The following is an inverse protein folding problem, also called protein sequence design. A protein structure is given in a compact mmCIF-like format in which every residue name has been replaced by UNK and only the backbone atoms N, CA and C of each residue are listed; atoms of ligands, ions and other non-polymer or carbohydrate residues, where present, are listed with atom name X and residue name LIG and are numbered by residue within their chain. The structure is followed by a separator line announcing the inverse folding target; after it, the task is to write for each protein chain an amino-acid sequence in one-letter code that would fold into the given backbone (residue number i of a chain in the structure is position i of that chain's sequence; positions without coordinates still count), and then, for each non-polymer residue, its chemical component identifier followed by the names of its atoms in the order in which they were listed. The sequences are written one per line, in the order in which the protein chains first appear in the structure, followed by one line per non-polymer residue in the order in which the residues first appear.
data_IF_400354680876
#
_entry.id   IF_400354680876
#
_cell.length_a   1.000
_cell.length_b   1.000
_cell.length_c   1.000
_cell.angle_alpha   90.00
_cell.angle_beta   90.00
_cell.angle_gamma   90.00
#
_symmetry.space_group_name_H-M   'P 1'
#
loop_
_entity.id
_entity.type
_entity.pdbx_description
1 polymer ?
#
# COMPACT_ATOMS: atom_id res chain seq x y z
N UNK A 1 -30.10 -9.63 -0.13
CA UNK A 1 -29.77 -9.73 -1.08
C UNK A 1 -28.66 -9.08 -1.63
N UNK A 2 -27.59 -9.15 -1.56
CA UNK A 2 -26.71 -8.54 -2.80
C UNK A 2 -25.42 -10.01 -2.58
N UNK A 3 -25.13 -9.98 -4.40
CA UNK A 3 -24.89 -10.77 -4.98
C UNK A 3 -23.74 -9.72 -5.61
N UNK A 4 -22.64 -9.85 -5.33
CA UNK A 4 -21.41 -9.23 -5.95
C UNK A 4 -20.50 -10.14 -7.16
N UNK A 5 -21.34 -10.84 -7.64
CA UNK A 5 -20.19 -11.83 -8.66
C UNK A 5 -19.31 -10.68 -8.92
N UNK A 6 -17.86 -11.20 -9.10
CA UNK A 6 -17.10 -10.96 -10.80
C UNK A 6 -17.51 -10.42 -11.62
N UNK A 7 -18.01 -9.50 -12.00
CA UNK A 7 -18.81 -9.04 -13.49
C UNK A 7 -18.02 -9.19 -14.26
N UNK A 8 -18.65 -10.47 -14.88
CA UNK A 8 -18.02 -10.93 -15.83
C UNK A 8 -18.11 -10.04 -17.16
N UNK A 9 -16.97 -9.63 -17.82
CA UNK A 9 -17.18 -8.64 -18.86
C UNK A 9 -16.78 -9.52 -20.08
N UNK A 10 -16.28 -10.35 -19.83
CA UNK A 10 -16.37 -11.16 -21.57
C UNK A 10 -16.80 -12.37 -20.82
N UNK A 11 -17.96 -13.64 -21.51
CA UNK A 11 -18.58 -14.58 -21.60
C UNK A 11 -17.27 -15.81 -22.24
N UNK A 12 -16.41 -16.37 -21.31
CA UNK A 12 -15.50 -17.04 -21.91
C UNK A 12 -15.20 -18.10 -23.22
N UNK A 13 -14.09 -17.90 -23.68
CA UNK A 13 -13.74 -18.60 -25.16
C UNK A 13 -12.49 -19.11 -24.23
N UNK A 14 -12.41 -20.29 -25.42
CA UNK A 14 -11.23 -21.41 -26.08
C UNK A 14 -9.82 -20.32 -26.33
N UNK A 15 -8.81 -19.68 -25.72
CA UNK A 15 -7.86 -19.57 -26.08
C UNK A 15 -6.14 -20.70 -26.21
N UNK A 16 -5.85 -20.35 -26.45
CA UNK A 16 -4.54 -21.18 -26.66
C UNK A 16 -3.48 -19.86 -25.60
N UNK A 17 -2.82 -20.53 -24.22
CA UNK A 17 -2.36 -19.78 -23.06
C UNK A 17 -0.59 -20.79 -23.50
N UNK A 18 -0.09 -19.66 -23.46
CA UNK A 18 1.66 -20.25 -23.01
C UNK A 18 2.33 -19.48 -21.79
N UNK A 19 2.74 -20.02 -20.39
CA UNK A 19 3.11 -19.35 -19.56
C UNK A 19 4.41 -19.24 -19.63
N UNK A 20 5.39 -17.95 -19.91
CA UNK A 20 6.90 -18.20 -20.60
C UNK A 20 7.78 -17.42 -19.11
N UNK A 21 6.86 -17.09 -18.52
CA UNK A 21 8.01 -16.13 -16.91
C UNK A 21 6.89 -16.27 -15.92
N UNK A 22 7.82 -16.93 -14.68
CA UNK A 22 7.09 -16.52 -13.43
C UNK A 22 8.06 -16.30 -12.45
N UNK A 23 7.37 -14.91 -11.82
CA UNK A 23 7.97 -14.34 -11.15
C UNK A 23 9.51 -14.03 -11.58
N UNK A 24 9.70 -13.40 -12.84
CA UNK A 24 10.58 -13.42 -13.55
C UNK A 24 11.94 -14.49 -13.86
N UNK A 25 11.57 -15.49 -13.78
CA UNK A 25 11.84 -16.58 -13.81
C UNK A 25 11.63 -16.88 -15.48
N UNK A 26 12.54 -16.85 -16.56
CA UNK A 26 11.71 -17.91 -17.79
C UNK A 26 11.50 -19.30 -17.37
N UNK A 27 10.25 -19.86 -17.91
CA UNK A 27 9.65 -20.93 -18.54
C UNK A 27 10.34 -21.69 -19.81
N UNK A 28 9.97 -22.73 -19.84
CA UNK A 28 10.11 -23.05 -21.35
C UNK A 28 8.26 -23.14 -21.67
N UNK A 29 8.19 -22.66 -22.69
CA UNK A 29 7.23 -22.42 -23.04
C UNK A 29 6.61 -23.65 -23.91
N UNK A 30 5.02 -23.63 -23.39
CA UNK A 30 4.35 -25.09 -23.63
C UNK A 30 2.54 -24.32 -24.19
N UNK A 31 2.11 -24.81 -25.15
CA UNK A 31 0.99 -24.36 -25.15
C UNK A 31 -0.29 -24.99 -24.77
N UNK A 32 -1.29 -24.21 -24.07
CA UNK A 32 -2.29 -25.36 -24.07
C UNK A 32 -3.36 -24.38 -23.98
N UNK A 33 -4.66 -25.24 -24.66
CA UNK A 33 -6.21 -24.52 -25.03
C UNK A 33 -6.59 -24.41 -23.44
N UNK A 34 -6.97 -23.26 -23.47
CA UNK A 34 -7.35 -23.21 -21.77
C UNK A 34 -8.86 -22.48 -22.07
N UNK A 35 -9.54 -22.51 -21.39
CA UNK A 35 -11.10 -21.47 -21.29
C UNK A 35 -11.02 -20.68 -20.31
N UNK A 36 -10.69 -19.01 -21.30
CA UNK A 36 -10.40 -18.17 -20.13
C UNK A 36 -11.40 -17.23 -19.85
N UNK A 37 -11.66 -16.56 -19.03
CA UNK A 37 -13.09 -15.84 -18.65
C UNK A 37 -12.60 -14.76 -18.29
N UNK A 38 -12.55 -13.40 -18.80
CA UNK A 38 -12.46 -11.95 -18.42
C UNK A 38 -13.34 -11.71 -17.26
N UNK A 39 -12.58 -11.01 -16.26
CA UNK A 39 -13.29 -10.36 -14.72
C UNK A 39 -12.97 -8.82 -14.87
N UNK A 40 -13.78 -8.50 -13.75
CA UNK A 40 -13.55 -6.77 -13.57
C UNK A 40 -12.02 -6.61 -13.31
N UNK A 41 -10.98 -7.34 -12.99
CA UNK A 41 -9.67 -7.19 -12.38
C UNK A 41 -8.93 -8.26 -12.82
N UNK A 42 -9.44 -9.74 -13.27
CA UNK A 42 -8.45 -10.82 -13.61
C UNK A 42 -9.11 -11.52 -14.56
N UNK A 43 -8.00 -12.25 -15.18
CA UNK A 43 -8.30 -13.27 -15.82
C UNK A 43 -8.05 -14.15 -15.57
N UNK A 44 -9.08 -15.21 -15.53
CA UNK A 44 -9.52 -17.12 -14.96
C UNK A 44 -9.26 -17.77 -16.07
N UNK A 45 -8.30 -18.68 -16.00
CA UNK A 45 -7.77 -19.87 -16.59
C UNK A 45 -8.25 -20.98 -15.87
N UNK A 46 -9.06 -22.15 -16.94
CA UNK A 46 -9.69 -23.29 -16.40
C UNK A 46 -9.39 -24.28 -17.20
N UNK A 47 -8.52 -25.53 -16.58
CA UNK A 47 -7.87 -26.61 -17.64
C UNK A 47 -9.20 -28.01 -17.94
N UNK A 48 -10.09 -27.43 -17.49
CA UNK A 48 -11.49 -28.15 -17.57
C UNK A 48 -12.72 -27.58 -18.61
N UNK A 49 -13.93 -28.60 -18.72
CA UNK A 49 -14.97 -28.04 -19.53
C UNK A 49 -15.34 -27.02 -18.98
N UNK A 50 -16.41 -26.68 -20.46
CA UNK A 50 -17.28 -25.20 -20.13
C UNK A 50 -17.80 -25.53 -18.27
N UNK A 51 -18.30 -26.46 -18.49
CA UNK A 51 -19.77 -26.91 -17.43
C UNK A 51 -18.80 -26.12 -16.01
N UNK A 52 -17.67 -26.86 -15.55
CA UNK A 52 -16.74 -27.10 -14.41
C UNK A 52 -16.33 -25.17 -14.56
N UNK A 53 -15.80 -24.64 -15.56
CA UNK A 53 -15.22 -23.70 -15.50
C UNK A 53 -16.73 -22.36 -14.57
N UNK A 54 -18.18 -22.49 -14.97
CA UNK A 54 -18.91 -21.64 -14.63
C UNK A 54 -19.13 -22.37 -13.09
N UNK A 55 -19.04 -23.68 -13.02
CA UNK A 55 -18.97 -24.25 -11.44
C UNK A 55 -18.38 -23.55 -10.11
N UNK A 56 -17.17 -23.48 -11.05
CA UNK A 56 -15.99 -22.94 -10.33
C UNK A 56 -15.69 -21.16 -9.93
N UNK A 57 -16.46 -20.67 -10.87
CA UNK A 57 -17.12 -19.06 -10.81
C UNK A 57 -17.72 -18.82 -8.58
N UNK A 58 -17.78 -19.66 -8.21
CA UNK A 58 -18.40 -19.74 -6.77
C UNK A 58 -17.45 -20.03 -6.24
N UNK A 59 -17.81 -19.49 -5.01
CA UNK A 59 -16.59 -19.20 -3.71
C UNK A 59 -16.25 -20.65 -3.60
N UNK A 60 -15.07 -21.36 -4.08
CA UNK A 60 -14.13 -22.31 -3.57
C UNK A 60 -13.20 -23.17 -4.76
N UNK A 61 -12.96 -22.83 -5.85
CA UNK A 61 -12.95 -23.31 -6.92
C UNK A 61 -11.41 -22.93 -7.10
N UNK A 62 -10.41 -23.81 -7.20
CA UNK A 62 -8.97 -23.66 -7.42
C UNK A 62 -8.54 -23.46 -9.38
N UNK A 63 -9.26 -21.78 -9.42
CA UNK A 63 -8.61 -21.56 -10.60
C UNK A 63 -6.85 -20.78 -10.81
N UNK A 64 -6.75 -21.56 -11.76
CA UNK A 64 -5.17 -20.35 -12.12
C UNK A 64 -5.59 -18.73 -12.54
N UNK A 65 -5.20 -17.57 -11.73
CA UNK A 65 -6.21 -16.23 -12.13
C UNK A 65 -4.98 -15.57 -12.29
N UNK A 66 -4.96 -14.31 -12.89
CA UNK A 66 -3.57 -13.20 -13.64
C UNK A 66 -4.53 -12.39 -13.22
N UNK A 67 -3.85 -11.35 -12.40
CA UNK A 67 -4.63 -10.11 -11.91
C UNK A 67 -4.15 -9.33 -13.17
N UNK A 68 -4.88 -7.89 -13.67
CA UNK A 68 -4.59 -7.67 -14.73
C UNK A 68 -4.09 -5.81 -13.93
N UNK A 69 -4.34 -5.66 -12.97
CA UNK A 69 -3.62 -4.40 -12.56
C UNK A 69 -2.13 -4.25 -12.14
N UNK A 70 -1.93 -3.09 -13.54
CA UNK A 70 -0.36 -2.92 -13.70
C UNK A 70 0.05 -3.32 -14.75
N UNK A 71 -0.85 -4.16 -15.44
CA UNK A 71 -0.45 -5.51 -16.89
C UNK A 71 0.08 -4.35 -18.08
N UNK A 72 0.83 -5.07 -18.55
CA UNK A 72 1.64 -4.19 -19.94
C UNK A 72 1.03 -5.19 -20.85
N UNK A 73 -0.07 -5.19 -22.14
CA UNK A 73 -0.51 -6.07 -23.00
C UNK A 73 0.34 -5.54 -24.14
N UNK A 74 0.69 -6.18 -25.01
CA UNK A 74 1.21 -5.87 -26.14
C UNK A 74 1.27 -7.19 -27.14
N UNK A 75 1.12 -6.59 -28.39
CA UNK A 75 1.47 -7.81 -29.35
C UNK A 75 2.84 -8.21 -29.76
N UNK A 76 3.43 -9.35 -29.86
CA UNK A 76 4.24 -10.09 -30.11
C UNK A 76 4.43 -11.29 -31.37
N UNK A 77 5.63 -10.87 -31.77
CA UNK A 77 5.71 -12.06 -32.71
C UNK A 77 7.14 -12.37 -32.63
N UNK A 78 8.09 -11.70 -31.94
CA UNK A 78 9.57 -12.45 -31.24
C UNK A 78 9.34 -13.62 -30.39
N UNK A 79 8.08 -13.58 -29.94
CA UNK A 79 8.24 -14.59 -28.48
C UNK A 79 7.16 -15.84 -29.11
N UNK A 80 7.02 -15.94 -30.11
CA UNK A 80 6.13 -17.15 -30.71
C UNK A 80 6.34 -17.04 -32.55
N UNK A 81 6.28 -18.57 -33.02
CA UNK A 81 5.83 -18.40 -35.01
C UNK A 81 4.63 -18.15 -34.74
N UNK A 82 3.62 -18.47 -33.98
CA UNK A 82 1.96 -18.23 -33.76
C UNK A 82 1.65 -16.72 -34.23
N UNK A 83 0.42 -16.81 -35.18
CA UNK A 83 0.35 -15.55 -35.38
C UNK A 83 -0.93 -15.36 -34.35
N UNK A 84 -1.38 -13.88 -34.33
CA UNK A 84 -2.52 -13.29 -33.61
C UNK A 84 -2.13 -13.70 -32.18
N UNK A 85 -0.51 -13.37 -31.39
CA UNK A 85 -0.74 -13.65 -30.23
C UNK A 85 -0.39 -12.33 -29.74
N UNK A 86 -0.70 -12.11 -28.14
CA UNK A 86 -0.57 -11.22 -27.21
C UNK A 86 0.07 -11.56 -26.21
N UNK A 87 1.63 -10.75 -25.72
CA UNK A 87 1.84 -11.02 -24.28
C UNK A 87 0.93 -10.51 -23.40
N UNK A 88 1.11 -10.77 -22.20
CA UNK A 88 0.50 -9.86 -20.96
C UNK A 88 1.79 -10.19 -20.04
N UNK A 89 2.79 -9.06 -19.63
CA UNK A 89 3.45 -8.78 -18.35
C UNK A 89 2.98 -8.22 -17.04
N UNK A 90 2.56 -9.11 -15.94
CA UNK A 90 2.31 -8.58 -14.60
C UNK A 90 3.47 -7.61 -14.23
N UNK A 91 3.14 -6.52 -13.02
CA UNK A 91 4.09 -6.26 -12.42
C UNK A 91 5.25 -7.25 -11.51
N UNK A 92 4.43 -8.50 -10.96
CA UNK A 92 5.07 -9.47 -10.13
C UNK A 92 6.14 -10.31 -10.78
N UNK A 93 6.62 -10.34 -12.63
CA UNK A 93 7.00 -10.49 -13.19
C UNK A 93 6.53 -11.57 -13.65
N UNK A 94 4.99 -11.91 -13.49
CA UNK A 94 4.77 -13.29 -14.70
C UNK A 94 4.31 -12.89 -16.19
N UNK A 95 4.52 -13.84 -17.43
CA UNK A 95 4.27 -13.57 -18.73
C UNK A 95 3.78 -14.35 -19.14
N UNK A 96 2.72 -14.33 -19.85
CA UNK A 96 1.80 -15.23 -20.60
C UNK A 96 1.67 -15.05 -22.02
N UNK A 97 1.20 -15.42 -22.57
CA UNK A 97 1.00 -15.56 -24.00
C UNK A 97 -0.03 -15.75 -24.30
N UNK A 98 -0.98 -15.09 -25.08
CA UNK A 98 -2.46 -15.79 -25.24
C UNK A 98 -2.77 -15.68 -27.18
N UNK A 99 -3.10 -16.51 -27.57
CA UNK A 99 -3.39 -16.71 -28.87
C UNK A 99 -5.10 -17.18 -28.98
N UNK A 100 -5.38 -16.88 -30.15
CA UNK A 100 -6.71 -17.47 -31.20
C UNK A 100 -5.94 -17.35 -32.49
N UNK A 101 -6.75 -18.69 -33.22
CA UNK A 101 -6.75 -18.77 -34.52
C UNK A 101 -6.95 -18.09 -35.46
N UNK A 102 -8.50 -16.98 -35.11
CA UNK A 102 -9.05 -16.25 -36.10
C UNK A 102 -7.84 -14.38 -35.24
N UNK A 103 -8.15 -13.93 -35.82
CA UNK A 103 -7.63 -12.16 -35.98
C UNK A 103 -8.70 -11.43 -34.95
N UNK A 104 -9.93 -11.71 -35.11
CA UNK A 104 -11.16 -10.84 -34.72
C UNK A 104 -11.46 -11.07 -32.91
N UNK A 105 -11.33 -12.54 -33.30
CA UNK A 105 -11.38 -13.10 -31.55
C UNK A 105 -10.08 -12.49 -30.78
N UNK A 106 -9.02 -12.41 -31.14
CA UNK A 106 -8.31 -12.13 -30.23
C UNK A 106 -7.80 -10.83 -30.37
N UNK A 107 -8.45 -10.06 -30.93
CA UNK A 107 -8.36 -8.42 -31.14
C UNK A 107 -9.30 -8.17 -30.26
N UNK A 108 -10.62 -8.76 -30.10
CA UNK A 108 -11.50 -8.18 -29.26
C UNK A 108 -11.12 -8.70 -27.56
N UNK A 109 -10.49 -9.66 -27.55
CA UNK A 109 -9.68 -9.99 -26.15
C UNK A 109 -8.71 -8.94 -25.85
N UNK A 110 -7.90 -8.92 -26.60
CA UNK A 110 -7.27 -7.29 -26.62
C UNK A 110 -7.57 -6.33 -25.92
N UNK A 111 -8.75 -5.48 -26.86
CA UNK A 111 -9.60 -4.44 -26.98
C UNK A 111 -9.93 -4.47 -25.34
N UNK A 112 -10.80 -5.78 -25.18
CA UNK A 112 -11.18 -5.95 -23.50
C UNK A 112 -10.22 -6.12 -22.65
N UNK A 113 -9.48 -6.65 -22.78
CA UNK A 113 -8.16 -6.92 -21.57
C UNK A 113 -7.66 -4.90 -21.58
N UNK A 114 -7.11 -4.76 -22.27
CA UNK A 114 -6.85 -2.65 -22.36
C UNK A 114 -7.75 -2.31 -21.66
N UNK A 115 -8.82 -1.79 -22.12
CA UNK A 115 -10.05 -1.93 -21.76
C UNK A 115 -10.44 -2.13 -20.17
N UNK A 116 -9.96 -2.78 -19.60
CA UNK A 116 -10.05 -2.95 -18.11
C UNK A 116 -8.84 -2.84 -17.36
N UNK A 117 -7.90 -2.44 -18.01
CA UNK A 117 -6.52 -1.45 -17.56
C UNK A 117 -6.81 -0.16 -17.45
N UNK A 118 -7.43 0.30 -19.08
CA UNK A 118 -7.81 1.59 -18.65
C UNK A 118 -8.41 2.06 -17.77
N UNK A 119 -9.65 1.27 -17.26
CA UNK A 119 -10.67 1.63 -16.85
C UNK A 119 -9.99 1.45 -15.17
N UNK A 120 -9.23 0.83 -14.92
CA UNK A 120 -8.21 0.40 -13.70
C UNK A 120 -7.34 1.85 -13.23
N UNK A 121 -6.61 2.10 -14.32
CA UNK A 121 -5.91 3.77 -14.26
C UNK A 121 -6.85 4.79 -14.53
N UNK A 122 -7.96 4.60 -14.90
CA UNK A 122 -8.84 5.49 -14.57
C UNK A 122 -9.52 6.27 -13.40
N UNK A 123 -9.84 4.33 -12.59
CA UNK A 123 -10.43 4.85 -11.31
C UNK A 123 -9.63 5.27 -10.14
N UNK A 124 -7.97 4.67 -10.37
CA UNK A 124 -6.70 4.90 -9.72
C UNK A 124 -6.30 6.58 -10.10
N UNK A 125 -6.70 6.96 -11.27
CA UNK A 125 -6.62 8.35 -11.40
C UNK A 125 -8.00 9.17 -10.93
N UNK A 126 -8.59 8.93 -11.05
CA UNK A 126 -10.13 9.46 -10.31
C UNK A 126 -10.01 9.74 -8.51
N UNK A 127 -9.44 8.40 -8.22
CA UNK A 127 -8.85 8.12 -6.64
C UNK A 127 -7.66 9.57 -6.22
N UNK A 128 -6.59 9.43 -7.60
CA UNK A 128 -5.66 10.19 -7.21
C UNK A 128 -6.10 11.61 -7.21
N UNK A 129 -7.43 12.29 -8.28
CA UNK A 129 -7.40 13.40 -8.30
C UNK A 129 -8.77 13.62 -6.95
N UNK A 130 -9.54 13.23 -6.76
CA UNK A 130 -9.99 13.30 -5.41
C UNK A 130 -9.02 13.67 -3.78
N UNK A 131 -7.82 12.47 -4.10
CA UNK A 131 -6.83 12.75 -3.52
C UNK A 131 -5.96 14.10 -3.70
N UNK A 132 -6.05 14.57 -5.07
CA UNK A 132 -5.01 15.71 -5.11
C UNK A 132 -6.05 16.76 -5.49
N UNK A 133 -7.45 17.27 -5.52
CA UNK A 133 -8.11 18.01 -4.85
C UNK A 133 -8.46 18.23 -3.96
N UNK A 134 -8.10 17.94 -3.11
CA UNK A 134 -7.77 17.75 -1.26
C UNK A 134 -6.24 18.42 -0.54
N UNK A 135 -5.16 18.55 -1.62
CA UNK A 135 -4.01 18.93 -1.85
C UNK A 135 -4.16 20.18 -3.53
N UNK A 136 -4.13 21.41 -2.58
CA UNK A 136 -3.30 22.47 -3.51
C UNK A 136 -2.07 22.22 -4.23
N UNK A 137 -2.15 22.47 -5.42
CA UNK A 137 -1.38 22.20 -6.31
C UNK A 137 0.09 22.97 -5.88
N UNK A 138 1.25 22.55 -5.47
CA UNK A 138 2.02 23.59 -5.36
C UNK A 138 2.86 23.48 -7.12
N UNK A 139 2.54 24.50 -7.51
CA UNK A 139 3.19 24.78 -9.21
C UNK A 139 5.10 24.18 -8.63
N UNK A 140 5.36 23.40 -9.30
CA UNK A 140 6.66 23.73 -9.38
C UNK A 140 7.76 24.60 -9.87
N UNK A 141 8.22 25.83 -9.37
CA UNK A 141 8.65 26.61 -9.21
C UNK A 141 10.23 26.33 -8.90
N UNK A 142 10.52 25.28 -9.80
CA UNK A 142 11.57 24.89 -10.05
C UNK A 142 12.51 25.39 -11.16
N UNK A 143 13.09 26.12 -11.53
CA UNK A 143 13.79 27.12 -12.54
C UNK A 143 14.56 26.10 -12.98
N UNK A 144 13.61 25.76 -14.38
CA UNK A 144 14.84 24.42 -15.55
C UNK A 144 16.12 25.13 -15.91
N UNK A 145 16.76 25.36 -14.93
CA UNK A 145 18.14 25.05 -15.37
C UNK A 145 17.85 23.29 -16.63
N UNK A 146 17.71 23.78 -17.52
CA UNK A 146 18.32 22.75 -18.66
C UNK A 146 19.40 22.57 -18.47
N UNK A 147 20.14 21.78 -17.65
CA UNK A 147 20.92 21.22 -18.12
C UNK A 147 21.67 20.90 -19.30
N UNK A 148 21.86 21.73 -20.35
CA UNK A 148 21.88 21.55 -21.48
C UNK A 148 23.32 21.28 -21.87
N UNK A 149 23.45 19.62 -20.90
CA UNK A 149 24.51 18.76 -21.20
C UNK A 149 25.15 19.41 -22.50
N UNK A 150 26.03 20.18 -22.71
CA UNK A 150 26.57 20.72 -24.07
C UNK A 150 27.56 19.05 -24.23
N UNK A 151 27.09 18.07 -25.01
CA UNK A 151 27.66 16.80 -25.61
C UNK A 151 28.84 17.33 -26.47
N UNK A 152 29.84 17.38 -25.55
CA UNK A 152 30.75 17.32 -26.66
C UNK A 152 30.88 15.86 -27.20
N UNK A 153 31.20 16.25 -28.29
CA UNK A 153 31.01 15.22 -29.38
C UNK A 153 32.06 14.34 -29.85
N UNK A 154 33.08 13.91 -28.80
CA UNK A 154 34.20 13.39 -28.43
C UNK A 154 34.08 12.20 -28.04
N UNK A 155 32.65 11.46 -27.32
CA UNK A 155 33.09 10.02 -26.29
C UNK A 155 32.34 8.74 -26.34
N UNK A 156 32.04 8.38 -28.21
CA UNK A 156 31.49 7.61 -28.61
C UNK A 156 31.90 6.09 -28.46
N UNK A 157 33.52 5.80 -27.34
CA UNK A 157 34.16 4.61 -27.30
C UNK A 157 33.67 4.67 -25.58
N UNK A 158 33.28 5.56 -24.95
CA UNK A 158 33.43 5.57 -23.65
C UNK A 158 31.88 5.15 -22.95
N UNK A 159 30.72 5.58 -23.55
CA UNK A 159 29.66 4.92 -23.65
C UNK A 159 28.85 3.18 -23.60
N UNK A 160 30.21 2.36 -24.07
CA UNK A 160 29.71 1.16 -24.23
C UNK A 160 31.08 0.79 -22.88
N UNK A 161 31.96 1.67 -22.45
CA UNK A 161 32.61 1.55 -21.31
C UNK A 161 31.85 1.44 -19.99
N UNK A 162 31.32 2.65 -19.71
CA UNK A 162 30.29 2.90 -18.74
C UNK A 162 29.36 1.93 -18.92
N UNK A 163 28.38 1.31 -19.68
CA UNK A 163 27.40 0.73 -20.17
C UNK A 163 27.73 -0.86 -19.57
N UNK A 164 29.28 -1.44 -19.91
CA UNK A 164 29.40 -2.75 -19.42
C UNK A 164 29.81 -2.83 -17.99
N UNK A 165 30.94 -1.26 -17.32
CA UNK A 165 30.93 -1.11 -15.97
C UNK A 165 29.56 -1.27 -15.34
N UNK A 166 28.22 -0.61 -15.61
CA UNK A 166 27.13 -0.74 -15.35
C UNK A 166 26.72 -2.15 -15.17
N UNK A 167 26.63 -2.36 -15.97
CA UNK A 167 26.24 -4.07 -16.27
C UNK A 167 26.63 -5.16 -14.94
N UNK A 168 28.45 -4.79 -15.01
CA UNK A 168 28.91 -5.66 -13.91
C UNK A 168 28.64 -4.93 -12.71
N UNK A 169 28.22 -4.24 -12.67
CA UNK A 169 28.07 -3.72 -11.30
C UNK A 169 27.07 -4.18 -10.62
N UNK A 170 25.17 -4.15 -10.90
CA UNK A 170 24.80 -4.64 -11.24
C UNK A 170 24.80 -6.19 -11.21
N UNK A 171 25.11 -6.99 -11.64
CA UNK A 171 25.34 -8.12 -11.89
C UNK A 171 26.23 -9.12 -10.16
N UNK A 172 27.03 -7.81 -10.09
CA UNK A 172 27.76 -8.25 -8.76
C UNK A 172 27.64 -7.38 -7.66
N UNK A 173 26.43 -6.33 -7.41
CA UNK A 173 25.92 -6.00 -6.67
C UNK A 173 25.49 -6.26 -5.28
N UNK A 174 26.26 -6.38 -4.03
CA UNK A 174 25.91 -7.13 -3.20
C UNK A 174 24.20 -6.95 -2.10
N UNK A 175 23.88 -8.13 -1.97
CA UNK A 175 22.68 -8.00 -1.34
C UNK A 175 22.41 -7.22 0.02
N UNK A 176 20.73 -6.29 0.22
CA UNK A 176 20.32 -5.29 0.99
C UNK A 176 21.05 -6.14 2.13
N UNK A 177 20.91 -7.38 2.40
CA UNK A 177 21.32 -7.98 4.17
C UNK A 177 22.78 -7.53 4.09
N UNK A 178 23.32 -8.19 2.71
CA UNK A 178 25.01 -8.35 3.00
C UNK A 178 25.42 -6.68 3.54
N UNK A 179 25.15 -5.81 2.77
CA UNK A 179 25.20 -4.22 3.16
C UNK A 179 24.99 -4.30 4.79
N UNK A 180 23.89 -4.69 5.15
CA UNK A 180 23.44 -4.53 6.54
C UNK A 180 24.08 -4.98 7.69
N UNK A 181 24.88 -6.55 6.90
CA UNK A 181 25.72 -7.23 7.80
C UNK A 181 27.20 -6.55 7.82
N UNK A 182 27.53 -5.83 6.43
CA UNK A 182 28.89 -5.07 6.75
C UNK A 182 28.76 -3.70 7.76
N UNK A 183 27.54 -3.39 8.47
CA UNK A 183 27.42 -2.03 9.13
C UNK A 183 27.59 -0.43 7.94
N UNK A 184 27.37 -0.99 6.72
CA UNK A 184 27.65 0.38 5.29
C UNK A 184 25.99 0.75 5.55
N UNK A 185 24.54 -0.24 5.50
CA UNK A 185 23.36 0.52 6.15
C UNK A 185 23.18 0.20 7.11
N UNK A 186 23.06 1.10 8.34
CA UNK A 186 22.38 1.07 9.56
C UNK A 186 20.88 0.86 9.39
N UNK A 187 20.28 0.25 10.16
CA UNK A 187 19.00 0.28 10.35
C UNK A 187 18.49 1.46 10.81
N UNK A 188 17.11 2.52 10.41
CA UNK A 188 16.74 3.37 10.11
C UNK A 188 16.15 3.44 11.97
N UNK A 189 14.62 4.30 12.03
CA UNK A 189 13.72 4.50 13.06
C UNK A 189 12.54 4.42 12.02
N UNK A 190 12.49 4.83 10.90
CA UNK A 190 11.56 5.29 10.08
C UNK A 190 11.77 3.64 8.86
N UNK A 191 10.76 3.22 8.53
CA UNK A 191 10.65 1.80 7.97
C UNK A 191 11.34 0.48 8.40
N UNK A 192 11.35 0.65 10.17
CA UNK A 192 11.36 -0.18 10.84
C UNK A 192 10.91 -1.37 11.25
N UNK A 193 10.35 -2.78 11.41
CA UNK A 193 9.98 -3.29 12.10
C UNK A 193 9.51 -3.03 13.56
N UNK A 194 8.59 -2.71 14.11
CA UNK A 194 8.07 -2.23 14.96
C UNK A 194 8.83 -3.24 16.16
N UNK A 195 8.70 -4.50 16.33
CA UNK A 195 9.42 -5.17 17.43
C UNK A 195 10.57 -5.37 17.56
N UNK A 196 11.24 -4.97 16.38
CA UNK A 196 12.87 -5.02 16.18
C UNK A 196 13.32 -3.84 16.48
N UNK A 197 12.53 -2.25 16.48
CA UNK A 197 12.80 -0.82 16.60
C UNK A 197 12.51 -1.23 18.63
N UNK A 198 11.60 -1.53 19.06
CA UNK A 198 11.34 -1.54 20.20
C UNK A 198 12.07 -2.36 20.65
N UNK A 199 12.68 -3.47 20.43
CA UNK A 199 14.00 -4.30 20.86
C UNK A 199 15.18 -3.53 21.03
N UNK A 200 15.28 -2.68 20.06
CA UNK A 200 16.61 -2.14 20.36
C UNK A 200 16.82 -0.85 21.10
N UNK A 201 15.21 0.10 21.23
CA UNK A 201 15.23 1.02 22.18
C UNK A 201 14.86 0.14 23.78
N UNK A 202 14.84 -0.75 23.99
CA UNK A 202 14.43 -1.29 25.04
C UNK A 202 13.43 -0.81 25.33
N UNK A 203 12.13 -0.38 24.76
CA UNK A 203 10.93 0.11 24.99
C UNK A 203 9.99 -1.24 24.49
N UNK A 204 8.52 -0.78 24.83
CA UNK A 204 7.36 -1.41 24.22
C UNK A 204 6.81 0.00 23.12
N UNK A 205 7.32 0.71 22.84
CA UNK A 205 6.71 2.05 22.57
C UNK A 205 7.73 2.83 21.71
N UNK A 206 7.68 3.00 20.54
CA UNK A 206 8.62 3.47 19.86
C UNK A 206 8.74 4.88 20.40
N UNK A 207 10.03 5.66 20.98
CA UNK A 207 10.89 6.89 21.43
C UNK A 207 10.31 7.96 20.64
N UNK A 208 10.29 7.65 19.30
CA UNK A 208 9.45 9.23 18.23
C UNK A 208 8.14 9.65 18.79
N UNK A 209 7.20 8.27 18.58
CA UNK A 209 5.84 8.21 19.31
C UNK A 209 5.30 8.93 20.25
N UNK A 210 6.51 8.93 21.44
CA UNK A 210 6.12 9.12 22.68
C UNK A 210 6.37 10.50 22.51
N UNK A 211 7.40 10.76 21.79
CA UNK A 211 7.75 12.55 21.78
C UNK A 211 7.18 13.37 20.81
N UNK A 212 6.69 12.64 20.21
CA UNK A 212 5.11 14.05 18.90
C UNK A 212 4.61 13.51 19.83
N UNK A 213 3.61 12.25 20.65
CA UNK A 213 2.39 12.62 21.13
C UNK A 213 2.66 13.76 22.63
N UNK A 214 3.93 14.19 22.73
CA UNK A 214 3.97 14.15 24.19
C UNK A 214 4.26 16.01 23.96
N UNK A 215 4.38 16.14 22.75
CA UNK A 215 4.99 17.55 22.40
C UNK A 215 3.39 18.33 21.57
N UNK A 216 2.09 17.30 20.89
CA UNK A 216 1.28 17.59 20.47
C UNK A 216 0.08 18.06 21.37
N UNK A 217 0.57 17.18 22.50
CA UNK A 217 -0.41 17.18 24.09
C UNK A 217 0.09 18.73 24.69
N UNK A 218 1.66 18.97 24.50
CA UNK A 218 1.90 19.91 25.47
C UNK A 218 1.46 21.28 24.20
N UNK A 219 1.43 21.32 23.09
CA UNK A 219 1.29 22.85 22.31
C UNK A 219 0.50 22.90 21.48
N UNK A 220 0.04 21.36 20.74
CA UNK A 220 -0.84 21.49 19.27
C UNK A 220 -2.22 21.16 19.43
N UNK A 221 -2.93 20.75 21.05
CA UNK A 221 -4.30 20.14 21.16
C UNK A 221 -5.29 21.16 20.49
N UNK A 222 -5.04 22.61 20.27
CA UNK A 222 -6.18 23.71 20.18
C UNK A 222 -5.79 23.89 18.74
N UNK A 223 -4.80 23.24 17.79
CA UNK A 223 -4.57 23.82 16.86
C UNK A 223 -5.77 23.08 15.53
N UNK A 224 -6.06 24.26 14.89
CA UNK A 224 -7.26 23.86 13.53
C UNK A 224 -6.98 22.57 12.77
N UNK A 225 -7.92 21.79 12.73
CA UNK A 225 -7.65 20.55 11.94
C UNK A 225 -6.38 19.68 12.56
N UNK A 226 -6.18 19.57 13.71
CA UNK A 226 -5.04 18.69 13.62
C UNK A 226 -5.15 17.11 13.50
N UNK A 227 -4.24 16.88 12.90
CA UNK A 227 -3.69 15.77 12.04
C UNK A 227 -4.51 15.57 10.96
N UNK A 228 -5.38 16.05 10.33
CA UNK A 228 -6.00 16.72 9.34
C UNK A 228 -5.45 17.70 8.14
N UNK A 229 -5.34 18.63 8.58
CA UNK A 229 -3.76 19.64 7.94
C UNK A 229 -2.52 18.71 8.00
N UNK A 230 -1.99 19.53 6.37
CA UNK A 230 -0.36 18.93 6.37
C UNK A 230 0.68 20.10 6.52
N UNK A 231 1.27 19.24 7.20
CA UNK A 231 2.47 20.23 7.25
C UNK A 231 3.52 20.82 6.24
N UNK A 232 4.79 21.03 5.88
CA UNK A 232 5.44 21.21 5.18
C UNK A 232 6.06 19.83 4.96
N UNK A 233 6.04 19.11 3.71
CA UNK A 233 6.31 17.90 3.70
C UNK A 233 7.94 18.19 3.31
N UNK A 234 8.52 19.08 3.17
CA UNK A 234 10.52 18.93 3.09
C UNK A 234 10.75 18.79 4.94
N UNK A 235 10.59 20.03 5.37
CA UNK A 235 10.13 19.78 7.03
C UNK A 235 10.06 18.30 7.45
N UNK A 236 9.18 17.80 7.22
CA UNK A 236 8.85 16.93 8.05
C UNK A 236 9.95 15.74 7.05
N UNK A 237 10.54 15.77 5.70
CA UNK A 237 11.75 14.56 5.65
C UNK A 237 12.67 15.35 6.12
N UNK A 238 13.19 16.36 6.60
CA UNK A 238 14.35 17.05 7.45
C UNK A 238 14.17 15.99 9.00
N UNK A 239 13.08 15.99 9.73
CA UNK A 239 12.31 15.54 10.56
C UNK A 239 12.87 13.99 10.74
N UNK A 240 12.45 13.59 9.82
CA UNK A 240 12.56 12.18 9.62
C UNK A 240 13.82 11.55 8.89
N UNK A 241 15.05 12.94 8.74
CA UNK A 241 16.44 12.19 8.48
C UNK A 241 17.21 12.15 9.63
N UNK A 242 16.55 13.43 10.66
CA UNK A 242 17.53 13.09 12.05
C UNK A 242 17.13 12.33 12.66
N UNK A 243 16.04 11.83 12.72
CA UNK A 243 15.36 10.73 13.35
C UNK A 243 15.95 9.71 13.36
N UNK A 244 16.14 9.42 11.62
CA UNK A 244 16.67 8.49 11.32
C UNK A 244 18.35 8.13 11.60
N UNK A 245 19.07 9.05 11.88
CA UNK A 245 20.00 9.15 12.23
C UNK A 245 20.42 8.81 14.02
N UNK A 246 19.15 9.06 14.82
CA UNK A 246 19.30 8.56 16.22
C UNK A 246 20.31 9.94 16.72
N UNK A 247 20.16 11.36 15.79
CA UNK A 247 20.66 12.20 16.66
C UNK A 247 19.63 12.88 17.83
N UNK A 248 19.94 13.62 19.06
CA UNK A 248 19.26 14.22 20.08
C UNK A 248 18.09 15.00 19.28
N UNK A 249 16.86 15.07 19.46
CA UNK A 249 15.49 15.40 19.10
C UNK A 249 14.90 15.99 19.78
N UNK A 250 15.14 17.66 19.78
CA UNK A 250 13.97 18.57 20.87
C UNK A 250 12.90 18.89 19.93
N UNK A 251 11.83 18.66 19.76
CA UNK A 251 10.28 18.63 19.00
C UNK A 251 10.06 20.33 19.51
N UNK A 252 10.47 21.13 20.47
CA UNK A 252 10.19 22.23 21.30
C UNK A 252 11.32 23.57 20.40
N UNK A 253 12.11 22.73 19.32
CA UNK A 253 13.00 24.47 18.59
C UNK A 253 12.26 24.80 17.28
N UNK A 254 12.41 26.02 17.51
CA UNK A 254 11.76 26.82 16.28
C UNK A 254 11.84 25.70 15.10
N UNK A 255 12.70 25.25 14.47
CA UNK A 255 12.75 24.55 13.35
C UNK A 255 11.74 23.72 13.06
N UNK A 256 10.94 23.12 14.32
CA UNK A 256 9.67 22.20 14.32
C UNK A 256 8.40 23.32 14.74
N UNK A 257 8.44 24.65 15.04
CA UNK A 257 7.54 24.99 15.18
C UNK A 257 5.94 24.96 14.80
N UNK A 258 5.93 24.74 13.62
CA UNK A 258 4.62 23.77 12.69
C UNK A 258 3.88 23.18 13.40
N UNK A 259 3.15 22.77 14.12
CA UNK A 259 2.35 21.76 14.89
C UNK A 259 2.00 20.39 13.59
N UNK A 260 1.88 20.61 12.69
CA UNK A 260 1.67 20.17 11.54
C UNK A 260 2.41 19.50 10.61
N UNK A 261 3.85 19.50 11.03
CA UNK A 261 5.08 19.32 10.65
C UNK A 261 5.12 17.77 12.05
N UNK A 262 4.67 18.13 13.29
CA UNK A 262 5.27 17.00 14.07
C UNK A 262 4.10 15.62 13.77
N UNK A 263 2.60 16.66 13.81
CA UNK A 263 1.65 15.39 13.52
C UNK A 263 1.84 14.44 11.93
N UNK A 264 2.30 15.12 11.10
CA UNK A 264 2.35 14.88 9.57
C UNK A 264 3.74 13.73 9.80
N UNK A 265 4.69 13.85 10.27
CA UNK A 265 5.51 13.32 10.86
C UNK A 265 5.29 11.62 11.77
N UNK A 266 4.88 11.96 12.47
CA UNK A 266 3.79 10.96 13.25
C UNK A 266 3.36 9.68 12.83
N UNK A 267 2.22 10.26 11.55
CA UNK A 267 1.31 9.93 10.46
C UNK A 267 2.56 8.70 9.96
N UNK A 268 3.89 9.60 9.26
CA UNK A 268 4.28 9.17 7.74
C UNK A 268 5.33 8.13 8.59
N UNK A 269 5.63 7.81 10.17
CA UNK A 269 6.01 7.26 11.26
C UNK A 269 4.99 5.73 11.07
N UNK A 270 4.17 5.51 11.01
CA UNK A 270 2.64 4.55 11.34
C UNK A 270 2.60 3.79 9.65
N UNK A 271 2.65 5.28 8.55
CA UNK A 271 2.72 4.10 6.96
C UNK A 271 3.52 3.62 6.29
N UNK A 272 5.26 4.30 7.33
CA UNK A 272 6.05 3.76 7.01
C UNK A 272 6.54 2.21 7.52
N UNK A 273 5.71 1.45 8.71
CA UNK A 273 6.19 0.48 8.93
C UNK A 273 6.08 -0.48 7.50
N UNK A 274 6.78 -1.81 7.96
CA UNK A 274 6.93 -2.69 6.94
C UNK A 274 5.49 -3.41 6.90
N UNK A 275 4.92 -3.76 8.27
CA UNK A 275 3.40 -3.90 8.70
C UNK A 275 2.73 -3.13 9.69
N UNK A 276 1.55 -3.15 9.25
CA UNK A 276 0.63 -2.07 10.13
C UNK A 276 0.38 -2.02 11.23
N UNK A 277 0.31 -0.81 12.25
CA UNK A 277 -0.11 -0.66 13.51
C UNK A 277 -0.69 -1.96 14.39
N UNK A 278 -1.90 -1.97 13.17
CA UNK A 278 -2.84 -3.11 13.33
C UNK A 278 -2.28 -4.61 12.66
N UNK A 279 -1.43 -5.59 12.94
CA UNK A 279 -0.96 -6.72 12.12
C UNK A 279 -1.99 -7.28 10.83
N UNK A 280 -1.03 -7.83 10.24
CA UNK A 280 -1.74 -8.01 8.72
C UNK A 280 -3.18 -9.44 9.48
N UNK A 281 -2.35 -10.34 10.17
CA UNK A 281 -3.19 -11.75 10.53
C UNK A 281 -4.60 -11.27 11.37
N UNK A 282 -4.51 -9.61 11.67
CA UNK A 282 -5.90 -9.23 12.39
C UNK A 282 -6.81 -8.56 11.96
N UNK A 283 -6.44 -8.44 10.95
CA UNK A 283 -7.47 -7.51 9.81
C UNK A 283 -8.71 -7.97 9.77
N UNK A 284 -9.16 -9.35 9.52
CA UNK A 284 -10.08 -9.79 9.10
C UNK A 284 -11.39 -10.11 10.43
N UNK A 285 -10.45 -10.03 11.51
CA UNK A 285 -10.93 -10.27 12.51
C UNK A 285 -11.33 -8.89 13.54
N UNK A 286 -10.61 -7.98 13.03
CA UNK A 286 -11.34 -6.91 13.37
C UNK A 286 -12.60 -6.07 13.01
N UNK A 287 -12.18 -6.45 11.33
CA UNK A 287 -13.53 -6.07 10.50
C UNK A 287 -14.40 -7.18 10.70
N UNK A 288 -14.90 -8.32 11.35
CA UNK A 288 -15.97 -9.20 11.92
C UNK A 288 -16.12 -8.89 13.49
N UNK A 289 -15.61 -8.11 13.91
CA UNK A 289 -15.77 -7.80 15.65
C UNK A 289 -16.55 -6.69 15.23
N UNK A 290 -16.42 -5.14 14.32
CA UNK A 290 -16.81 -3.76 13.55
C UNK A 290 -18.15 -4.52 13.13
N UNK A 291 -18.63 -5.66 12.52
CA UNK A 291 -19.38 -6.21 12.28
C UNK A 291 -20.83 -5.79 13.20
N UNK A 292 -20.48 -6.71 14.29
CA UNK A 292 -21.55 -6.10 15.16
C UNK A 292 -22.20 -5.38 15.70
N UNK A 293 -23.64 -5.91 15.84
CA UNK A 293 -24.59 -4.54 15.83
C UNK A 293 -24.70 -4.15 17.10
N UNK A 294 -24.63 -5.03 18.44
CA UNK A 294 -24.81 -4.21 19.71
C UNK A 294 -23.31 -4.06 20.11
N UNK A 295 -23.20 -2.75 20.58
CA UNK A 295 -22.48 -2.04 21.27
C UNK A 295 -21.51 -2.64 22.10
N UNK A 296 -21.93 -3.13 23.10
CA UNK A 296 -21.25 -3.58 24.50
C UNK A 296 -20.48 -5.11 23.72
N UNK A 297 -20.94 -5.75 22.99
CA UNK A 297 -20.15 -7.54 22.40
C UNK A 297 -19.23 -6.87 21.64
N UNK A 298 -19.31 -5.51 20.79
CA UNK A 298 -18.71 -4.71 19.49
C UNK A 298 -17.44 -4.88 20.41
N UNK A 299 -17.68 -3.53 21.45
CA UNK A 299 -16.66 -3.29 22.62
C UNK A 299 -15.95 -4.31 23.30
N UNK A 300 -16.34 -5.31 23.73
CA UNK A 300 -15.63 -6.64 24.06
C UNK A 300 -15.10 -7.35 23.63
N UNK A 301 -15.32 -7.78 22.10
CA UNK A 301 -14.59 -8.21 20.83
C UNK A 301 -13.30 -7.42 20.40
N UNK A 302 -13.11 -5.75 20.28
CA UNK A 302 -12.45 -5.27 20.34
C UNK A 302 -11.90 -5.29 21.27
N UNK A 303 -11.93 -5.32 22.11
CA UNK A 303 -11.22 -5.28 23.99
C UNK A 303 -10.11 -6.25 23.71
N UNK A 304 -11.21 -7.78 23.15
CA UNK A 304 -10.51 -9.17 23.29
C UNK A 304 -9.35 -9.27 22.35
N UNK A 305 -9.31 -9.07 20.84
CA UNK A 305 -8.70 -8.82 20.08
C UNK A 305 -7.29 -8.32 20.30
N UNK A 306 -7.29 -6.77 20.67
CA UNK A 306 -6.36 -6.05 21.55
C UNK A 306 -5.80 -6.41 22.19
N UNK A 307 -6.28 -7.22 23.21
CA UNK A 307 -5.22 -8.44 23.91
C UNK A 307 -4.58 -9.24 23.51
N UNK A 308 -4.65 -9.66 22.27
CA UNK A 308 -3.62 -10.55 21.59
C UNK A 308 -3.02 -9.74 20.40
N UNK A 309 -2.88 -9.12 19.89
CA UNK A 309 -1.84 -8.14 19.05
C UNK A 309 -0.74 -8.31 20.01
N UNK A 310 0.55 -8.22 18.94
CA UNK A 310 2.10 -8.11 20.24
C UNK A 310 2.00 -7.03 20.78
N UNK A 311 2.62 -7.14 22.37
CA UNK A 311 3.00 -6.58 23.16
C UNK A 311 3.64 -5.01 22.86
N UNK A 312 4.22 -4.67 21.27
CA UNK A 312 5.09 -3.32 21.22
C UNK A 312 3.42 -2.77 20.09
N UNK A 313 3.06 -3.74 19.70
CA UNK A 313 1.74 -2.98 18.93
C UNK A 313 0.52 -2.16 20.13
N UNK A 314 0.45 -3.16 20.84
CA UNK A 314 -0.80 -3.11 21.96
C UNK A 314 -0.72 -1.47 22.60
N UNK A 315 0.88 -1.51 23.52
CA UNK A 315 1.00 -0.74 23.87
C UNK A 315 1.45 1.15 23.08
N UNK A 316 1.48 0.66 21.76
CA UNK A 316 1.69 1.52 20.84
C UNK A 316 -0.05 2.38 20.60
N UNK A 317 -0.64 1.16 20.25
CA UNK A 317 -2.05 1.69 20.33
C UNK A 317 -2.15 2.46 21.95
N UNK A 318 -2.59 1.76 22.73
CA UNK A 318 -2.75 2.44 23.79
C UNK A 318 -2.52 4.03 23.54
N UNK A 319 -0.73 3.98 23.99
CA UNK A 319 -0.75 5.82 23.58
C UNK A 319 -1.15 6.20 22.43
N UNK A 320 -1.16 6.01 21.28
CA UNK A 320 -1.91 6.65 20.34
C UNK A 320 -3.38 6.53 20.54
N UNK A 321 -4.21 6.16 21.13
CA UNK A 321 -5.39 6.30 21.01
C UNK A 321 -6.22 6.89 22.36
N UNK A 322 -5.39 6.59 23.50
CA UNK A 322 -5.79 7.80 24.13
C UNK A 322 -4.91 9.15 24.02
N UNK A 323 -3.73 9.38 23.25
CA UNK A 323 -3.27 10.66 22.70
C UNK A 323 -5.26 11.71 21.70
N UNK A 324 -5.50 10.78 20.52
CA UNK A 324 -5.99 10.98 19.74
C UNK A 324 -7.61 11.30 20.84
N UNK A 325 -7.95 10.49 21.86
CA UNK A 325 -8.81 10.86 22.43
C UNK A 325 -9.02 12.60 23.49
N UNK A 326 -7.70 12.84 23.54
CA UNK A 326 -7.47 13.64 24.30
C UNK A 326 -7.67 15.04 23.47
N UNK A 327 -6.89 14.76 22.17
CA UNK A 327 -7.41 15.66 20.94
C UNK A 327 -8.94 15.68 20.54
N UNK A 328 -9.75 14.79 20.70
CA UNK A 328 -10.89 15.12 20.31
C UNK A 328 -11.66 15.86 21.71
N UNK A 329 -11.22 15.44 23.28
CA UNK A 329 -11.80 16.30 24.10
C UNK A 329 -11.93 18.15 24.19
N UNK A 330 -10.85 18.45 22.78
CA UNK A 330 -10.70 19.86 22.21
C UNK A 330 -11.53 19.87 21.33
N UNK A 331 -12.08 19.23 20.41
CA UNK A 331 -12.95 19.37 19.64
C UNK A 331 -13.59 20.74 19.33
N UNK A 332 -13.93 21.08 20.19
CA UNK A 332 -14.70 22.93 20.08
C UNK A 332 -13.68 23.61 19.70
N UNK A 333 -12.22 23.12 19.47
CA UNK A 333 -11.10 24.47 19.13
C UNK A 333 -10.55 23.65 18.23
N UNK A 334 -10.03 22.71 17.98
CA UNK A 334 -9.14 22.26 17.22
C UNK A 334 -10.11 21.81 15.74
N UNK A 335 -11.55 21.64 15.70
CA UNK A 335 -12.49 21.39 14.54
C UNK A 335 -12.39 19.99 14.51
N UNK A 336 -12.01 19.00 15.02
CA UNK A 336 -12.09 17.53 14.74
C UNK A 336 -12.63 17.04 15.40
N UNK A 337 -13.45 15.82 14.59
CA UNK A 337 -14.18 14.93 14.91
C UNK A 337 -13.81 13.30 14.95
N UNK A 338 -14.48 12.80 15.46
CA UNK A 338 -13.78 11.15 15.85
C UNK A 338 -14.34 10.41 14.43
N UNK A 339 -15.06 10.87 13.88
CA UNK A 339 -14.56 10.44 12.23
C UNK A 339 -14.21 11.23 10.99
N UNK A 340 -13.13 13.17 11.40
CA UNK A 340 -12.45 13.22 10.90
C UNK A 340 -10.98 12.70 11.36
N UNK A 341 -10.99 11.80 12.41
CA UNK A 341 -9.58 11.73 13.16
C UNK A 341 -9.78 10.09 12.33
N UNK A 342 -10.71 9.26 12.29
CA UNK A 342 -10.66 7.99 11.77
C UNK A 342 -10.88 7.87 10.40
N UNK A 343 -10.93 9.19 9.59
CA UNK A 343 -10.80 9.11 7.92
C UNK A 343 -9.37 9.56 7.92
N UNK A 344 -8.83 9.67 8.65
CA UNK A 344 -7.19 10.30 8.90
C UNK A 344 -6.22 8.73 8.96
N UNK A 345 -6.90 8.30 10.17
CA UNK A 345 -5.87 7.04 10.84
C UNK A 345 -6.41 5.74 10.57
N UNK A 346 -7.55 5.64 10.09
CA UNK A 346 -8.14 4.55 9.14
C UNK A 346 -6.99 3.82 8.63
N UNK A 347 -6.84 4.43 6.90
CA UNK A 347 -5.23 3.79 5.78
C UNK A 347 -3.97 4.22 6.63
N UNK A 348 -3.95 4.86 7.75
CA UNK A 348 -2.60 4.93 8.20
C UNK A 348 -2.00 4.00 9.49
N UNK A 349 -3.30 3.41 9.74
CA UNK A 349 -3.24 2.27 10.85
C UNK A 349 -3.19 0.87 10.45
N UNK A 350 -3.61 0.63 9.26
CA UNK A 350 -4.21 -0.45 8.39
C UNK A 350 -4.40 0.08 7.00
N UNK A 351 -3.54 -1.31 6.26
CA UNK A 351 -3.79 -1.63 4.82
C UNK A 351 -3.66 -3.27 4.34
N UNK A 352 -4.17 -3.20 3.41
CA UNK A 352 -4.29 -5.12 3.50
C UNK A 352 -2.78 -5.17 2.69
N UNK A 353 -2.46 -6.67 3.20
CA UNK A 353 -1.15 -7.38 3.00
C UNK A 353 -1.41 -7.56 1.46
N UNK A 354 -1.95 -7.78 1.07
CA UNK A 354 -2.57 -7.85 -0.95
C UNK A 354 -3.45 -7.06 -1.46
N UNK A 355 -3.27 -6.74 -2.32
CA UNK A 355 -4.45 -6.30 -3.24
C UNK A 355 -5.60 -6.71 -3.81
N UNK A 356 -6.33 -7.57 -2.56
CA UNK A 356 -7.30 -8.67 -3.20
C UNK A 356 -8.44 -8.31 -2.53
N UNK A 357 -9.49 -7.73 -2.99
CA UNK A 357 -10.76 -7.22 -2.10
C UNK A 357 -11.50 -6.06 -3.30
N UNK A 358 -12.52 -5.52 -2.17
CA UNK A 358 -13.16 -4.57 -3.13
C UNK A 358 -12.17 -3.34 -1.61
N UNK A 359 -11.33 -2.45 -2.68
CA UNK A 359 -10.68 -1.82 -1.58
C UNK A 359 -11.56 -0.65 -0.63
N UNK A 360 -12.42 -0.26 -1.46
CA UNK A 360 -13.46 0.64 -0.92
C UNK A 360 -14.27 0.25 0.40
N UNK A 361 -14.41 -0.93 0.26
CA UNK A 361 -15.25 -2.26 1.47
C UNK A 361 -14.00 -1.57 2.61
N UNK A 362 -12.94 -1.88 2.28
CA UNK A 362 -11.97 -2.37 3.21
C UNK A 362 -11.79 -0.68 4.17
N UNK A 363 -11.51 0.10 2.91
CA UNK A 363 -11.53 1.57 3.52
C UNK A 363 -12.42 1.82 4.61
N UNK A 364 -13.71 1.35 4.29
CA UNK A 364 -14.72 1.89 5.07
C UNK A 364 -14.48 1.34 6.46
N UNK A 365 -14.16 -0.05 6.29
CA UNK A 365 -14.03 -0.85 7.56
C UNK A 365 -12.62 -0.21 8.86
N UNK A 366 -11.55 -0.11 7.50
CA UNK A 366 -10.35 0.92 8.60
C UNK A 366 -10.82 1.91 9.41
N UNK A 367 -11.78 2.89 8.54
CA UNK A 367 -12.85 3.72 8.98
C UNK A 367 -13.28 3.60 10.51
N UNK A 368 -14.44 2.68 10.27
CA UNK A 368 -15.34 1.74 11.05
C UNK A 368 -14.71 1.59 12.91
N UNK A 369 -13.22 1.07 12.76
CA UNK A 369 -12.48 0.15 13.48
C UNK A 369 -11.86 0.92 14.42
N UNK A 370 -11.30 1.95 13.48
CA UNK A 370 -10.51 3.80 14.35
C UNK A 370 -11.51 4.17 15.19
N UNK A 371 -12.70 4.39 14.37
CA UNK A 371 -13.78 5.11 15.30
C UNK A 371 -14.30 4.58 16.37
N UNK A 372 -14.60 3.19 16.11
CA UNK A 372 -14.75 2.35 17.08
C UNK A 372 -13.93 2.54 18.96
N UNK A 373 -13.39 2.06 18.35
CA UNK A 373 -11.66 2.04 19.11
C UNK A 373 -11.64 3.65 20.02
N UNK A 374 -12.38 4.39 19.44
CA UNK A 374 -11.94 6.05 19.80
C UNK A 374 -12.98 5.90 20.70
N UNK A 375 -14.24 5.99 20.68
CA UNK A 375 -15.55 5.57 21.49
C UNK A 375 -15.38 4.81 22.51
N UNK A 376 -14.65 3.71 22.46
CA UNK A 376 -14.68 2.62 23.47
C UNK A 376 -13.22 2.41 24.10
N UNK A 377 -12.41 3.69 23.77
CA UNK A 377 -11.03 4.14 23.98
C UNK A 377 -10.47 3.72 26.10
N UNK A 378 -11.84 4.18 26.91
CA UNK A 378 -11.88 3.60 27.92
C UNK A 378 -11.85 2.19 28.59
N UNK A 379 -12.82 1.79 27.70
CA UNK A 379 -13.06 0.50 28.16
C UNK A 379 -12.10 -0.56 27.72
N UNK A 380 -11.53 0.05 26.35
CA UNK A 380 -10.44 -1.00 25.87
C UNK A 380 -8.96 -0.61 26.85
N UNK A 381 -8.56 0.10 27.04
CA UNK A 381 -7.37 0.66 27.56
C UNK A 381 -7.07 0.96 28.80
N UNK A 382 -8.23 0.96 29.29
CA UNK A 382 -8.06 1.64 31.13
C UNK A 382 -8.31 3.39 31.02
N UNK A 383 -8.84 3.66 31.64
CA UNK A 383 -8.41 4.89 32.03
C UNK A 383 -6.84 5.76 31.90
N UNK A 384 -6.74 6.13 31.15
CA UNK A 384 -5.19 6.69 30.46
C UNK A 384 -4.84 7.79 32.11
N UNK A 385 -3.30 6.91 32.56
CA UNK A 385 -2.95 7.63 33.46
C UNK A 385 -2.56 9.21 33.03
N UNK A 386 -2.74 10.52 33.96
CA UNK A 386 -2.62 11.81 33.52
C UNK A 386 -0.93 11.63 33.51
#
# INVERSE_FOLDING_TARGET
MFHSMLQTLLKGEYLNKAKIAEGGKKLRKNWTATWVVLCSNQLLFFKESKQEAVANLKPGGKSDGVDLCGAVIEWTTEKSSRKNVIQITTPNGHEFLLQADHFPTISKWHDAIKKTEDLHKDSLKRMWRVFSDSIVPVSPLIPRTVFKLNYSASDSADKNGVKNRLKKFISRRPSMKTLQEKGLIKDRVFGCHMLTLCERERTTVPKFVKLCVEEVEKRGLEADGLYRVSGNLAVIQKLRFLVDQEEELDLGDSQWEDIHVITGALKMFFRELPEPLFPFRFFDLFVEAVKIREPTQKGQALKKLIHQVPKPNHNTMKVLFQHLRRVLMKSQKNLMSTQGISIVFGPTLMWPEFESGNMEVNMVYQNQIVESILIECVEIFGPGGM
#
